data_IF_937987046887
#
_entry.id   IF_937987046887
#
_cell.length_a   1.000
_cell.length_b   1.000
_cell.length_c   1.000
_cell.angle_alpha   90.00
_cell.angle_beta   90.00
_cell.angle_gamma   90.00
#
_symmetry.space_group_name_H-M   'P 1'
#
loop_
_entity.id
_entity.type
_entity.pdbx_description
1 polymer ?
#
# COMPACT_ATOMS: atom_id res chain seq x y z
N UNK A 1 11.98 -13.18 -54.95
CA UNK A 1 11.41 -13.20 -53.45
C UNK A 1 9.48 -12.70 -53.27
N UNK A 2 8.77 -13.93 -52.65
CA UNK A 2 7.55 -13.66 -52.52
C UNK A 2 7.38 -13.12 -51.33
N UNK A 3 6.36 -12.21 -51.18
CA UNK A 3 6.06 -11.14 -50.36
C UNK A 3 5.19 -12.03 -49.51
N UNK A 4 5.70 -12.55 -48.39
CA UNK A 4 4.44 -13.71 -47.79
C UNK A 4 3.69 -13.11 -46.73
N UNK A 5 3.69 -11.55 -46.37
CA UNK A 5 3.03 -10.59 -44.79
C UNK A 5 2.41 -9.77 -45.95
N UNK A 6 0.52 -9.81 -45.91
CA UNK A 6 -0.19 -8.29 -46.10
C UNK A 6 -0.58 -8.11 -45.08
N UNK A 7 -0.20 -6.65 -44.71
CA UNK A 7 -0.35 -6.15 -43.87
C UNK A 7 -1.82 -5.50 -43.40
N UNK A 8 -2.47 -6.31 -42.87
CA UNK A 8 -3.94 -5.48 -42.93
C UNK A 8 -3.99 -4.02 -41.83
N UNK A 9 -4.45 -3.33 -42.37
CA UNK A 9 -4.47 -2.17 -41.56
C UNK A 9 -6.22 -1.93 -40.96
N UNK A 10 -5.88 -2.02 -39.52
CA UNK A 10 -7.71 -1.96 -39.53
C UNK A 10 -7.52 -0.70 -38.10
N UNK A 11 -8.91 0.48 -38.88
CA UNK A 11 -8.95 1.22 -37.78
C UNK A 11 -10.38 0.90 -37.24
N UNK A 12 -10.08 -0.30 -36.03
CA UNK A 12 -11.40 -0.44 -35.09
C UNK A 12 -11.10 0.56 -33.77
N UNK A 13 -12.03 1.50 -33.66
CA UNK A 13 -12.42 2.13 -32.11
C UNK A 13 -12.18 1.43 -31.24
N UNK A 14 -11.88 1.81 -29.96
CA UNK A 14 -11.52 1.17 -28.34
C UNK A 14 -11.54 2.16 -27.70
N UNK A 15 -12.84 1.51 -26.92
CA UNK A 15 -13.51 1.93 -26.04
C UNK A 15 -12.92 0.90 -24.45
N UNK A 16 -12.62 1.97 -23.51
CA UNK A 16 -12.24 0.67 -22.15
C UNK A 16 -13.05 1.93 -21.23
N UNK A 17 -14.36 1.32 -19.96
CA UNK A 17 -14.42 1.79 -19.02
C UNK A 17 -13.82 1.54 -18.28
N UNK A 18 -13.18 2.90 -17.24
CA UNK A 18 -12.26 3.15 -15.74
C UNK A 18 -13.39 2.29 -14.79
N UNK A 19 -11.97 1.79 -14.11
CA UNK A 19 -12.58 0.66 -13.42
C UNK A 19 -12.95 1.97 -11.62
N UNK A 20 -14.12 1.17 -11.27
CA UNK A 20 -14.63 1.72 -10.26
C UNK A 20 -14.05 1.59 -8.69
N UNK A 21 -13.44 2.62 -7.82
CA UNK A 21 -13.20 2.28 -6.70
C UNK A 21 -13.67 2.96 -5.23
N UNK A 22 -13.50 1.92 -4.43
CA UNK A 22 -14.44 2.52 -2.85
C UNK A 22 -13.55 2.24 -1.73
N UNK A 23 -13.24 2.89 -1.06
CA UNK A 23 -12.45 2.81 0.02
C UNK A 23 -13.25 3.60 1.55
N UNK A 24 -13.07 2.45 2.60
CA UNK A 24 -13.81 3.09 3.44
C UNK A 24 -12.63 2.94 4.66
N UNK A 25 -12.52 3.55 5.25
CA UNK A 25 -11.42 3.29 6.88
C UNK A 25 -11.83 3.69 7.80
N UNK A 26 -11.58 3.32 9.11
CA UNK A 26 -11.68 3.86 10.72
C UNK A 26 -10.55 3.64 11.10
N UNK A 27 -10.14 4.83 12.43
CA UNK A 27 -9.06 4.53 12.86
C UNK A 27 -9.68 5.36 14.60
N UNK A 28 -8.25 4.83 15.44
CA UNK A 28 -8.95 4.83 16.71
C UNK A 28 -7.75 5.19 17.78
N UNK A 29 -7.33 6.18 17.97
CA UNK A 29 -6.31 6.57 18.55
C UNK A 29 -6.27 6.33 19.98
N UNK A 30 -5.84 4.72 20.71
CA UNK A 30 -6.21 3.93 22.26
C UNK A 30 -5.60 4.76 23.37
N UNK A 31 -3.97 5.33 22.48
CA UNK A 31 -3.72 6.69 23.80
C UNK A 31 -3.17 7.64 22.90
N UNK A 32 -2.22 8.63 23.30
CA UNK A 32 -1.20 9.72 22.24
C UNK A 32 -0.66 9.22 21.52
N UNK A 33 0.27 7.71 22.00
CA UNK A 33 1.10 7.12 21.34
C UNK A 33 0.64 6.02 20.38
N UNK A 34 0.10 5.70 20.57
CA UNK A 34 -0.74 4.19 19.79
C UNK A 34 -2.01 4.35 19.39
N UNK A 35 -2.23 3.95 17.86
CA UNK A 35 -3.18 4.06 16.91
C UNK A 35 -3.64 3.00 16.54
N UNK A 36 -4.75 2.65 16.10
CA UNK A 36 -5.22 1.20 15.47
C UNK A 36 -5.93 2.00 14.28
N UNK A 37 -6.30 0.93 12.90
CA UNK A 37 -7.17 1.48 12.33
C UNK A 37 -7.41 0.10 11.09
N UNK A 38 -8.05 0.57 10.20
CA UNK A 38 -9.16 -0.78 9.76
C UNK A 38 -9.21 0.04 8.54
N UNK A 39 -9.27 -0.78 7.26
CA UNK A 39 -9.56 -0.71 5.79
C UNK A 39 -10.03 -1.18 5.36
N UNK A 40 -11.29 -0.92 4.49
CA UNK A 40 -12.14 -1.79 3.43
C UNK A 40 -11.90 -0.73 1.87
N UNK A 41 -11.79 -1.89 0.94
CA UNK A 41 -11.38 -1.35 -0.33
C UNK A 41 -12.37 -2.41 -1.05
N UNK A 42 -12.65 -1.78 -2.22
CA UNK A 42 -13.30 -2.32 -3.22
C UNK A 42 -13.39 -1.65 -4.61
N UNK A 43 -12.54 -2.52 -5.31
CA UNK A 43 -12.56 -2.31 -6.74
C UNK A 43 -13.59 -3.22 -7.63
N UNK A 44 -14.36 -2.04 -8.81
CA UNK A 44 -15.01 -3.44 -9.81
C UNK A 44 -14.48 -2.88 -11.03
N UNK A 45 -13.66 -3.46 -12.06
CA UNK A 45 -13.21 -3.64 -13.15
C UNK A 45 -13.58 -4.52 -14.45
N UNK A 46 -14.05 -4.08 -15.34
CA UNK A 46 -14.89 -5.50 -16.22
C UNK A 46 -15.38 -6.55 -16.37
N UNK A 47 -15.97 -6.82 -15.15
CA UNK A 47 -17.20 -7.17 -14.41
C UNK A 47 -16.99 -8.22 -13.10
N UNK A 48 -15.65 -7.83 -13.10
CA UNK A 48 -14.91 -8.60 -12.26
C UNK A 48 -15.01 -7.41 -10.45
N UNK A 49 -14.74 -7.95 -9.46
CA UNK A 49 -14.70 -7.25 -8.32
C UNK A 49 -13.87 -7.93 -7.56
N UNK A 50 -12.76 -7.01 -6.63
CA UNK A 50 -12.05 -7.10 -6.07
C UNK A 50 -11.77 -6.38 -4.54
N UNK A 51 -12.68 -7.10 -3.59
CA UNK A 51 -12.58 -6.39 -2.49
C UNK A 51 -10.90 -7.20 -1.41
N UNK A 52 -10.93 -5.79 -0.42
CA UNK A 52 -9.77 -5.97 0.38
C UNK A 52 -10.07 -5.61 1.68
N UNK A 53 -9.61 -6.18 2.59
CA UNK A 53 -9.45 -5.39 4.09
C UNK A 53 -8.49 -5.69 4.92
N UNK A 54 -7.57 -4.31 5.57
CA UNK A 54 -7.07 -4.14 5.80
C UNK A 54 -6.78 -3.88 7.38
N UNK A 55 -6.46 -4.45 8.64
CA UNK A 55 -6.19 -3.59 9.59
C UNK A 55 -4.56 -3.64 10.26
N UNK A 56 -4.30 -2.56 10.75
CA UNK A 56 -2.96 -2.34 11.54
C UNK A 56 -3.17 -1.43 12.57
N UNK A 57 -1.93 -0.96 13.08
CA UNK A 57 -1.57 -0.27 14.12
C UNK A 57 -0.01 0.47 13.97
N UNK A 58 0.29 1.64 14.76
CA UNK A 58 1.47 2.42 14.91
C UNK A 58 1.65 2.60 16.56
N UNK A 59 2.74 2.77 16.49
CA UNK A 59 3.00 3.27 18.31
C UNK A 59 4.11 4.26 17.83
N UNK A 60 4.51 5.63 18.67
CA UNK A 60 5.29 5.97 18.65
C UNK A 60 6.56 5.86 19.67
N UNK A 61 7.41 4.99 19.48
CA UNK A 61 8.62 4.58 20.42
C UNK A 61 9.16 5.70 21.35
N UNK A 62 9.59 6.56 20.62
CA UNK A 62 10.11 7.49 20.69
C UNK A 62 9.93 8.99 19.56
N UNK A 63 9.98 10.36 20.59
CA UNK A 63 9.55 11.47 19.84
C UNK A 63 9.70 11.22 18.23
N UNK A 64 11.15 10.75 17.75
CA UNK A 64 11.46 11.06 16.55
C UNK A 64 11.15 9.48 15.83
N UNK A 65 10.59 8.60 16.65
CA UNK A 65 10.61 7.32 15.93
C UNK A 65 9.27 6.52 16.10
N UNK A 66 8.77 6.48 15.20
CA UNK A 66 7.21 5.72 15.39
C UNK A 66 7.28 4.18 14.16
N UNK A 67 7.43 3.12 14.89
CA UNK A 67 6.88 2.03 13.94
C UNK A 67 5.49 1.52 13.77
N UNK A 68 5.31 0.72 12.92
CA UNK A 68 3.68 0.19 12.53
C UNK A 68 3.76 -1.08 12.07
N UNK A 69 3.12 -1.76 12.13
CA UNK A 69 2.98 -3.46 11.75
C UNK A 69 0.86 -3.01 10.90
N UNK A 70 0.87 -3.76 10.04
CA UNK A 70 -0.77 -4.14 9.26
C UNK A 70 -1.03 -5.46 8.50
N UNK A 71 -1.71 -5.84 8.29
CA UNK A 71 -2.47 -7.23 8.04
C UNK A 71 -3.73 -7.08 6.80
N UNK A 72 -3.11 -7.57 6.02
CA UNK A 72 -4.40 -7.60 4.92
C UNK A 72 -4.64 -8.42 4.04
N UNK A 73 -6.12 -8.98 4.38
CA UNK A 73 -6.40 -10.06 3.55
C UNK A 73 -7.16 -9.31 1.90
N UNK A 74 -7.23 -10.68 1.32
CA UNK A 74 -7.47 -10.22 -0.40
C UNK A 74 -7.11 -11.58 -0.93
N UNK A 75 -8.61 -11.59 -1.67
CA UNK A 75 -7.99 -12.50 -3.01
C UNK A 75 -7.23 -13.92 -2.54
N UNK A 76 -6.96 -15.06 -2.07
CA UNK A 76 -6.99 -15.76 -2.00
C UNK A 76 -5.42 -15.89 -1.31
N UNK A 77 -5.07 -14.44 -1.06
CA UNK A 77 -3.57 -14.25 -0.25
C UNK A 77 -3.76 -13.86 1.16
N UNK A 78 -3.54 -14.76 1.97
CA UNK A 78 -3.37 -14.61 3.52
C UNK A 78 -1.87 -14.14 3.95
N UNK A 79 -1.22 -14.00 3.17
CA UNK A 79 0.47 -13.66 3.79
C UNK A 79 0.89 -12.44 3.53
N UNK A 80 0.17 -11.33 3.54
CA UNK A 80 0.13 -10.08 3.46
C UNK A 80 0.49 -9.02 4.54
N UNK A 81 1.37 -9.71 5.48
CA UNK A 81 1.85 -9.07 6.70
C UNK A 81 2.78 -7.98 6.17
N UNK A 82 3.21 -6.82 6.88
CA UNK A 82 3.96 -5.59 6.34
C UNK A 82 4.21 -4.79 7.86
N UNK A 83 5.40 -4.09 7.81
CA UNK A 83 6.30 -3.46 8.71
C UNK A 83 6.01 -2.25 8.26
N UNK A 84 6.11 -0.85 8.93
CA UNK A 84 6.85 0.52 8.58
C UNK A 84 7.28 0.74 9.90
N UNK A 85 8.63 1.75 9.58
CA UNK A 85 9.12 2.80 10.29
C UNK A 85 9.48 4.14 9.63
N UNK A 86 8.97 4.89 10.92
CA UNK A 86 9.51 6.44 10.17
C UNK A 86 10.24 7.19 10.93
N UNK A 87 11.19 7.62 10.70
CA UNK A 87 12.17 8.79 11.38
C UNK A 87 11.69 10.34 11.38
N UNK A 88 11.10 10.60 12.09
CA UNK A 88 10.70 12.11 12.18
C UNK A 88 11.69 13.11 12.28
N UNK A 89 12.05 14.18 12.01
CA UNK A 89 13.21 15.53 12.19
C UNK A 89 12.34 16.98 11.92
N UNK A 90 12.06 17.17 12.90
CA UNK A 90 11.16 18.75 12.39
C UNK A 90 10.56 18.91 11.50
N UNK A 91 10.53 19.46 10.31
CA UNK A 91 9.88 19.44 8.75
C UNK A 91 10.22 18.20 7.92
N UNK A 92 10.94 17.31 8.68
CA UNK A 92 11.23 16.05 7.72
C UNK A 92 11.18 14.93 7.85
N UNK A 93 10.32 13.83 7.26
CA UNK A 93 10.27 12.61 8.16
C UNK A 93 10.58 11.65 6.92
N UNK A 94 11.63 10.68 7.37
CA UNK A 94 11.52 9.62 6.64
C UNK A 94 10.99 8.28 6.94
N UNK A 95 10.52 7.23 5.61
CA UNK A 95 10.10 6.25 6.25
C UNK A 95 10.56 5.03 5.46
N UNK A 96 10.55 4.18 5.70
CA UNK A 96 11.04 2.44 5.26
C UNK A 96 9.66 1.66 5.80
N UNK A 97 8.66 0.86 4.50
CA UNK A 97 8.01 -0.04 4.78
C UNK A 97 8.28 -1.24 3.57
N UNK A 98 8.14 -2.56 4.34
CA UNK A 98 8.13 -3.82 4.04
C UNK A 98 6.65 -4.59 3.91
N UNK A 99 6.72 -5.31 2.82
CA UNK A 99 5.52 -6.56 3.24
C UNK A 99 6.28 -8.10 3.11
N UNK A 100 5.41 -8.54 2.89
CA UNK A 100 5.32 -9.81 2.79
C UNK A 100 6.91 -10.49 4.11
N UNK A 101 6.57 -10.26 5.42
CA UNK A 101 7.75 -10.62 6.13
C UNK A 101 7.98 -12.19 6.52
N UNK A 102 6.48 -12.73 6.71
CA UNK A 102 6.56 -14.58 6.56
C UNK A 102 7.46 -14.78 5.47
N UNK A 103 7.55 -14.64 4.10
CA UNK A 103 8.25 -14.96 3.44
C UNK A 103 10.04 -14.85 3.83
N UNK A 104 10.07 -13.59 4.14
CA UNK A 104 11.40 -13.09 4.73
C UNK A 104 12.20 -14.06 5.78
N UNK A 105 11.19 -14.05 6.06
CA UNK A 105 11.52 -15.51 7.59
C UNK A 105 11.63 -17.23 7.13
N UNK A 106 11.16 -17.31 5.93
CA UNK A 106 10.90 -18.72 5.75
C UNK A 106 11.78 -18.59 4.40
N UNK A 107 12.65 -18.72 4.21
CA UNK A 107 13.38 -18.45 2.68
C UNK A 107 13.44 -19.50 1.62
N UNK A 108 12.84 -20.25 2.15
CA UNK A 108 12.19 -22.02 1.48
C UNK A 108 11.15 -21.86 0.78
N UNK A 109 10.47 -21.27 0.39
CA UNK A 109 8.81 -21.29 -0.02
C UNK A 109 8.37 -20.23 -0.74
N UNK A 110 8.77 -19.03 -0.54
CA UNK A 110 8.80 -17.89 -0.63
C UNK A 110 8.59 -17.00 -1.75
N UNK A 111 7.67 -16.48 -2.10
CA UNK A 111 7.00 -15.73 -3.27
C UNK A 111 6.81 -14.18 -2.95
N UNK A 112 7.92 -13.77 -3.46
CA UNK A 112 7.92 -12.18 -3.39
C UNK A 112 8.24 -10.89 -2.03
N UNK A 113 9.40 -11.07 -1.36
CA UNK A 113 9.71 -9.98 -0.79
C UNK A 113 9.78 -8.16 -1.20
N UNK A 114 8.92 -7.50 -1.00
CA UNK A 114 8.91 -6.01 -1.13
C UNK A 114 9.76 -5.00 0.08
N UNK A 115 10.21 -4.10 -0.60
CA UNK A 115 10.59 -3.30 0.62
C UNK A 115 10.51 -1.55 -0.06
N UNK A 116 10.21 -0.85 0.60
CA UNK A 116 9.58 0.33 -0.14
C UNK A 116 10.33 1.21 0.76
N UNK A 117 11.36 2.75 0.45
CA UNK A 117 11.87 3.72 0.82
C UNK A 117 11.27 5.21 0.26
N UNK A 118 10.77 5.91 1.52
CA UNK A 118 10.30 7.42 1.32
C UNK A 118 10.81 8.30 2.06
N UNK A 119 10.35 9.37 1.89
CA UNK A 119 9.81 10.64 2.48
C UNK A 119 9.18 12.04 2.45
N UNK A 120 8.69 12.20 3.37
CA UNK A 120 8.00 13.97 3.03
C UNK A 120 8.73 14.62 3.53
N UNK A 121 8.25 16.01 3.23
CA UNK A 121 8.34 17.72 3.98
C UNK A 121 7.11 18.37 4.07
N UNK A 122 7.16 18.30 5.36
CA UNK A 122 6.28 19.59 5.70
C UNK A 122 6.55 21.29 5.51
N UNK A 123 5.81 21.63 4.27
CA UNK A 123 6.30 23.17 4.31
C UNK A 123 5.07 24.20 4.76
N UNK A 124 5.67 24.96 5.77
CA UNK A 124 4.42 26.02 6.05
C UNK A 124 3.86 25.44 7.58
N UNK A 125 4.77 25.00 8.50
CA UNK A 125 4.51 24.17 9.70
C UNK A 125 5.48 25.41 10.50
N UNK A 126 4.97 26.51 10.77
CA UNK A 126 5.42 27.22 11.95
C UNK A 126 4.20 28.34 12.29
N UNK A 127 4.21 28.36 13.98
CA UNK A 127 3.37 28.67 14.60
C UNK A 127 2.20 27.67 15.01
N UNK A 128 1.98 27.44 16.42
CA UNK A 128 1.95 28.71 17.61
C UNK A 128 2.63 27.32 18.52
N UNK A 129 3.37 28.56 20.04
CA UNK A 129 3.42 28.04 21.57
C UNK A 129 2.73 26.97 22.41
#
# INVERSE_FOLDING_TARGET
MKNLYEVTETHNSFETKLPSRVYLSAMYHLTEKVSVGALFFSEKFRGEKDTRVAIGGTAELLPFLTAGASYALGNDRFDNLGINVALTFGPVQLFAVTDNIFAALNAGDSKDFGARLGGRVMIGGGDEE
#
